data_IF_631714977327
#
_entry.id   IF_631714977327
#
_cell.length_a   1.000
_cell.length_b   1.000
_cell.length_c   1.000
_cell.angle_alpha   90.00
_cell.angle_beta   90.00
_cell.angle_gamma   90.00
#
_symmetry.space_group_name_H-M   'P 1'
#
loop_
_entity.id
_entity.type
_entity.pdbx_description
1 polymer ?
#
# COMPACT_ATOMS: atom_id res chain seq x y z
N UNK A 1 -13.83 3.47 28.20
CA UNK A 1 -13.34 3.04 27.04
C UNK A 1 -13.49 4.11 26.12
N UNK A 2 -14.07 5.60 25.87
CA UNK A 2 -13.67 6.66 25.12
C UNK A 2 -12.25 7.08 25.16
N UNK A 3 -11.92 7.16 26.41
CA UNK A 3 -10.77 7.85 26.49
C UNK A 3 -9.52 6.72 26.01
N UNK A 4 -9.73 5.43 26.42
CA UNK A 4 -8.70 4.99 25.86
C UNK A 4 -8.72 4.87 24.42
N UNK A 5 -9.85 4.39 23.47
CA UNK A 5 -9.92 4.39 22.32
C UNK A 5 -9.52 5.76 21.45
N UNK A 6 -9.82 7.18 21.99
CA UNK A 6 -9.80 8.15 21.69
C UNK A 6 -7.93 7.75 21.67
N UNK A 7 -7.08 7.66 22.86
CA UNK A 7 -6.06 7.47 22.91
C UNK A 7 -5.03 6.65 22.08
N UNK A 8 -5.72 5.69 21.45
CA UNK A 8 -4.66 4.40 20.65
C UNK A 8 -5.06 5.20 19.13
N UNK A 9 -6.37 6.22 19.03
CA UNK A 9 -6.39 6.58 17.46
C UNK A 9 -5.75 7.78 17.78
N UNK A 10 -5.28 8.64 18.52
CA UNK A 10 -3.98 9.50 18.67
C UNK A 10 -2.89 9.33 18.40
N UNK A 11 -2.19 7.88 18.90
CA UNK A 11 -1.53 8.05 18.80
C UNK A 11 -1.20 6.63 17.48
N UNK A 12 -1.77 6.36 16.89
CA UNK A 12 -1.87 5.77 15.67
C UNK A 12 -2.25 6.86 14.60
N UNK A 13 -2.23 7.93 14.42
CA UNK A 13 -2.66 8.83 13.90
C UNK A 13 -1.42 8.98 12.87
N UNK A 14 -0.14 9.01 13.06
CA UNK A 14 0.80 9.36 12.31
C UNK A 14 0.75 8.24 11.30
N UNK A 15 1.16 6.72 11.77
CA UNK A 15 1.47 5.71 10.88
C UNK A 15 -0.02 5.31 9.73
N UNK A 16 -1.11 5.86 10.55
CA UNK A 16 -2.12 5.53 9.58
C UNK A 16 -2.44 6.72 8.24
N UNK A 17 -2.08 7.93 8.92
CA UNK A 17 -1.63 9.07 7.66
C UNK A 17 -0.68 8.42 6.44
N UNK A 18 0.57 7.80 7.33
CA UNK A 18 1.57 7.35 6.37
C UNK A 18 1.20 6.30 5.41
N UNK A 19 0.45 5.37 6.15
CA UNK A 19 -0.29 4.22 5.25
C UNK A 19 -1.60 4.96 4.06
N UNK A 20 -2.19 5.77 4.44
CA UNK A 20 -2.73 5.98 3.06
C UNK A 20 -2.22 7.06 2.55
N UNK A 21 -1.26 8.09 2.68
CA UNK A 21 -0.26 8.47 1.70
C UNK A 21 0.49 7.54 1.18
N UNK A 22 0.90 6.40 1.26
CA UNK A 22 2.09 5.53 0.51
C UNK A 22 0.71 4.51 -0.19
N UNK A 23 -0.70 4.22 0.06
CA UNK A 23 -1.18 3.68 -0.85
C UNK A 23 -1.99 4.82 -1.77
N UNK A 24 -1.88 5.97 -1.50
CA UNK A 24 -2.58 6.81 -2.45
C UNK A 24 -1.11 6.81 -3.47
N UNK A 25 0.05 7.04 -3.08
CA UNK A 25 1.14 7.59 -4.29
C UNK A 25 1.02 6.41 -4.94
N UNK A 26 1.42 4.99 -4.72
CA UNK A 26 1.35 3.74 -5.43
C UNK A 26 0.05 3.52 -6.01
N UNK A 27 -0.97 3.46 -5.54
CA UNK A 27 -1.85 3.18 -6.16
C UNK A 27 -2.23 3.98 -7.58
N UNK A 28 -2.41 5.36 -7.53
CA UNK A 28 -2.22 6.54 -7.61
C UNK A 28 -1.35 6.39 -9.05
N UNK A 29 0.24 6.18 -8.86
CA UNK A 29 0.85 6.12 -10.15
C UNK A 29 0.58 5.03 -11.36
N UNK A 30 0.72 3.82 -10.47
CA UNK A 30 0.51 2.42 -10.96
C UNK A 30 -0.95 2.80 -11.79
N UNK A 31 -2.32 3.20 -11.48
CA UNK A 31 -3.22 3.86 -12.26
C UNK A 31 -3.05 4.89 -13.78
N UNK A 32 -1.82 5.58 -13.31
CA UNK A 32 -1.96 6.05 -14.12
C UNK A 32 -0.72 5.42 -15.41
N UNK A 33 -0.01 4.80 -15.15
CA UNK A 33 1.07 4.30 -16.00
C UNK A 33 0.44 3.26 -17.05
N UNK A 34 0.33 3.00 -18.43
CA UNK A 34 -0.79 2.40 -18.70
C UNK A 34 -0.17 1.13 -19.10
N UNK A 35 -0.88 -0.17 -18.54
CA UNK A 35 -0.20 -1.11 -19.46
C UNK A 35 -0.96 -1.63 -19.98
N UNK A 36 -0.80 -3.06 -20.59
CA UNK A 36 -1.39 -3.94 -21.78
C UNK A 36 -2.31 -4.54 -21.43
N UNK A 37 -3.33 -4.76 -22.66
CA UNK A 37 -4.03 -6.15 -22.29
C UNK A 37 -3.72 -7.40 -23.06
N UNK A 38 -4.86 -8.19 -22.85
CA UNK A 38 -4.30 -9.75 -23.55
C UNK A 38 -3.71 -9.24 -24.78
N UNK A 39 -4.19 -8.62 -25.64
CA UNK A 39 -4.28 -8.55 -27.14
C UNK A 39 -2.73 -7.44 -27.38
N UNK A 40 -2.20 -7.15 -26.32
CA UNK A 40 -0.98 -6.16 -26.17
C UNK A 40 -1.06 -4.82 -26.23
N UNK A 41 -2.39 -4.09 -26.76
CA UNK A 41 -2.73 -2.84 -26.87
C UNK A 41 -3.04 -2.24 -25.63
N UNK A 42 -2.04 -0.98 -25.21
CA UNK A 42 -1.99 -0.40 -24.30
C UNK A 42 -3.57 0.20 -23.58
N UNK A 43 -3.49 -0.03 -22.20
CA UNK A 43 -5.26 -0.51 -21.27
C UNK A 43 -4.44 0.28 -20.17
N UNK A 44 -4.89 1.33 -19.50
CA UNK A 44 -4.62 2.31 -17.91
C UNK A 44 -5.12 1.11 -17.08
N UNK A 45 -4.83 0.56 -15.94
CA UNK A 45 -4.99 -0.36 -15.02
C UNK A 45 -6.45 0.78 -14.39
N UNK A 46 -7.04 0.22 -13.98
CA UNK A 46 -8.12 0.67 -13.18
C UNK A 46 -7.65 0.98 -12.04
N UNK A 47 -8.40 1.98 -11.20
CA UNK A 47 -8.09 2.09 -9.70
C UNK A 47 -8.52 1.00 -8.92
N UNK A 48 -9.54 0.37 -9.19
CA UNK A 48 -9.94 -0.33 -8.35
C UNK A 48 -8.66 -1.61 -8.08
N UNK A 49 -8.41 -1.89 -9.76
CA UNK A 49 -7.51 -2.98 -9.91
C UNK A 49 -6.06 -2.91 -9.53
N UNK A 50 -5.35 -1.67 -9.46
CA UNK A 50 -4.43 -0.86 -9.02
C UNK A 50 -4.38 -1.08 -7.24
N UNK A 51 -5.32 -0.84 -6.81
CA UNK A 51 -5.54 -0.76 -4.95
C UNK A 51 -5.49 -2.58 -4.71
N UNK A 52 -5.93 -3.25 -5.60
CA UNK A 52 -6.13 -4.92 -5.02
C UNK A 52 -4.45 -5.63 -5.59
N UNK A 53 -3.72 -4.84 -6.33
CA UNK A 53 -2.25 -4.85 -6.73
C UNK A 53 -1.64 -4.47 -5.72
N UNK A 54 -1.70 -3.12 -5.27
CA UNK A 54 -0.60 -2.84 -4.27
C UNK A 54 -1.20 -3.46 -2.38
N UNK A 55 -2.06 -4.30 -2.54
CA UNK A 55 -2.89 -5.18 -0.91
C UNK A 55 -2.13 -5.65 -1.06
N UNK A 56 -2.16 -6.52 -2.08
CA UNK A 56 -1.58 -8.18 -2.26
C UNK A 56 0.21 -8.10 -2.04
N UNK A 57 0.49 -6.58 -3.01
CA UNK A 57 2.13 -6.14 -2.75
C UNK A 57 2.26 -6.22 -1.08
N UNK A 58 1.61 -5.06 -0.87
CA UNK A 58 2.02 -4.61 0.61
C UNK A 58 2.31 -5.84 1.78
N UNK A 59 1.07 -6.42 1.11
CA UNK A 59 0.78 -7.74 2.34
C UNK A 59 1.61 -8.78 2.26
N UNK A 60 2.43 -8.77 1.70
CA UNK A 60 3.08 -9.65 1.20
C UNK A 60 2.83 -11.05 0.70
N UNK A 61 1.25 -11.11 -0.02
CA UNK A 61 1.04 -12.41 -0.64
C UNK A 61 1.02 -12.12 -1.99
N UNK A 62 1.33 -11.05 -2.65
CA UNK A 62 2.30 -11.18 -3.75
C UNK A 62 1.79 -12.28 -4.83
N UNK A 63 0.39 -12.15 -5.45
CA UNK A 63 -0.20 -13.10 -6.92
C UNK A 63 0.58 -12.90 -8.15
N UNK A 64 1.56 -11.86 -8.16
CA UNK A 64 2.10 -11.41 -9.47
C UNK A 64 1.59 -10.38 -10.48
N UNK A 65 1.68 -10.49 -11.74
CA UNK A 65 1.26 -9.48 -12.46
C UNK A 65 -0.24 -10.30 -13.52
N UNK A 66 -1.03 -9.73 -12.82
CA UNK A 66 -2.11 -9.78 -13.23
C UNK A 66 -3.27 -8.90 -13.53
N UNK A 67 -4.13 -8.99 -14.46
CA UNK A 67 -4.76 -10.14 -15.32
C UNK A 67 -3.31 -10.26 -16.63
N UNK A 68 -2.84 -9.72 -17.26
CA UNK A 68 -1.42 -9.32 -17.96
C UNK A 68 -0.32 -8.56 -17.27
N UNK A 69 0.80 -9.35 -18.01
CA UNK A 69 2.12 -9.26 -17.79
C UNK A 69 2.14 -7.27 -17.79
N UNK A 70 3.32 -6.53 -16.67
CA UNK A 70 3.21 -5.82 -16.68
C UNK A 70 4.43 -5.09 -17.33
N UNK A 71 3.89 -4.02 -17.70
CA UNK A 71 5.00 -2.96 -18.74
C UNK A 71 6.32 -2.96 -17.46
N UNK A 72 7.63 -3.02 -18.14
CA UNK A 72 8.74 -2.17 -17.86
C UNK A 72 8.41 -1.07 -17.16
N UNK A 73 7.82 0.20 -17.60
CA UNK A 73 7.50 0.92 -16.65
C UNK A 73 6.41 1.16 -15.29
N UNK A 74 5.40 0.29 -15.38
CA UNK A 74 5.17 -0.64 -14.40
C UNK A 74 5.81 -1.29 -13.65
N UNK A 75 6.60 -2.33 -13.73
CA UNK A 75 6.78 -2.92 -13.14
C UNK A 75 8.42 -1.81 -12.23
N UNK A 76 8.99 -0.78 -12.87
CA UNK A 76 9.59 0.09 -12.18
C UNK A 76 8.65 0.65 -11.24
N UNK A 77 7.51 1.59 -10.79
CA UNK A 77 6.95 1.95 -10.22
C UNK A 77 6.38 0.84 -8.94
N UNK A 78 6.18 -0.50 -9.83
CA UNK A 78 5.93 -1.17 -8.65
C UNK A 78 7.09 -1.75 -7.56
N UNK A 79 7.88 -1.48 -8.08
CA UNK A 79 9.48 -1.86 -7.72
C UNK A 79 9.96 -0.68 -5.90
N UNK A 80 9.22 0.65 -7.13
CA UNK A 80 9.60 1.59 -6.19
C UNK A 80 8.36 1.65 -4.76
N UNK A 81 7.18 1.04 -5.01
CA UNK A 81 5.91 0.84 -4.36
C UNK A 81 6.04 0.13 -3.36
N UNK A 82 6.66 -1.25 -3.67
CA UNK A 82 7.44 -2.08 -2.95
C UNK A 82 8.32 -1.55 -1.34
N UNK A 83 9.40 -1.14 -1.97
CA UNK A 83 10.25 -0.49 -0.56
C UNK A 83 9.18 0.32 0.20
N UNK A 84 8.47 1.45 -0.64
CA UNK A 84 7.77 2.31 0.21
C UNK A 84 6.69 1.29 1.11
N UNK A 85 6.15 0.69 0.59
CA UNK A 85 5.14 -0.05 0.98
C UNK A 85 5.31 -0.62 2.63
N UNK A 86 6.91 -1.52 2.52
CA UNK A 86 7.76 -2.14 2.99
C UNK A 86 8.21 -0.93 4.48
N UNK A 87 8.45 -0.30 4.00
CA UNK A 87 8.68 1.01 5.38
C UNK A 87 7.41 1.62 5.45
N UNK A 88 6.62 1.53 4.75
CA UNK A 88 5.17 2.42 5.88
C UNK A 88 4.48 1.13 6.88
N UNK A 89 4.28 -0.09 6.64
CA UNK A 89 3.81 -1.39 7.18
C UNK A 89 4.75 -1.55 8.32
N UNK A 90 6.19 -1.52 7.84
CA UNK A 90 6.93 -1.61 9.56
C UNK A 90 7.12 -0.44 10.06
N UNK A 91 6.39 0.69 9.83
CA UNK A 91 6.56 1.96 10.78
C UNK A 91 5.01 1.55 11.30
N UNK A 92 4.24 1.32 11.17
CA UNK A 92 2.85 1.06 11.07
C UNK A 92 3.14 0.02 12.41
N UNK A 93 3.80 -1.07 11.77
CA UNK A 93 3.64 -2.63 12.94
C UNK A 93 4.09 -1.97 14.31
N UNK A 94 5.73 -1.05 13.79
CA UNK A 94 6.18 -0.64 15.11
C UNK A 94 5.49 0.04 15.71
N UNK A 95 4.94 0.78 15.50
CA UNK A 95 3.79 1.57 16.16
C UNK A 95 2.83 0.80 17.34
N UNK A 96 2.35 -0.09 16.53
CA UNK A 96 1.30 -0.75 17.34
C UNK A 96 2.10 -1.36 18.68
N UNK A 97 3.44 -1.94 18.40
CA UNK A 97 4.51 -2.89 18.88
C UNK A 97 4.27 -1.81 20.20
N UNK A 98 5.09 -0.49 19.54
CA UNK A 98 5.00 0.18 20.61
C UNK A 98 4.04 0.90 21.56
N UNK A 99 2.98 0.67 21.28
CA UNK A 99 2.16 1.11 22.25
C UNK A 99 1.16 0.03 23.37
N UNK A 100 1.68 -1.05 22.16
CA UNK A 100 1.03 -2.34 23.28
C UNK A 100 2.20 -2.46 24.31
N UNK A 101 3.18 -2.03 23.92
CA UNK A 101 4.43 -2.09 24.97
C UNK A 101 4.41 -1.12 26.11
N UNK A 102 4.08 0.09 25.54
CA UNK A 102 3.53 1.44 26.65
C UNK A 102 1.79 1.10 27.42
N UNK A 103 1.55 -0.28 27.35
CA UNK A 103 0.33 -0.73 27.67
C UNK A 103 0.43 -0.92 29.51
N UNK A 104 0.08 0.46 30.14
CA UNK A 104 0.06 1.10 31.10
C UNK A 104 -1.12 1.25 30.86
N UNK A 105 -1.34 1.75 30.10
CA UNK A 105 -2.91 2.50 29.96
C UNK A 105 -4.49 1.43 30.39
#
# INVERSE_FOLDING_TARGET
>A
MNDVLFLILRRLRAPMITLIMVYAISVGGLALIPGVDADGNREPMSIFHAFYVMSYTATTIGFGEIPNPFTDAQRLWVTFSIYLSVLGWAYALGSVIALVNDATF
#
